data_IF_546545757860
#
_entry.id   IF_546545757860
#
_cell.length_a   1.000
_cell.length_b   1.000
_cell.length_c   1.000
_cell.angle_alpha   90.00
_cell.angle_beta   90.00
_cell.angle_gamma   90.00
#
_symmetry.space_group_name_H-M   'P 1'
#
loop_
_entity.id
_entity.type
_entity.pdbx_description
1 polymer ?
#
# COMPACT_ATOMS: atom_id res chain seq x y z
N UNK A 1 49.83 24.86 -9.11
CA UNK A 1 48.82 24.08 -8.03
C UNK A 1 47.46 25.19 -8.01
N UNK A 2 47.31 26.60 -8.17
CA UNK A 2 46.25 27.37 -7.85
C UNK A 2 45.38 26.90 -9.37
N UNK A 3 45.63 26.42 -10.31
CA UNK A 3 44.68 26.27 -11.47
C UNK A 3 43.73 25.26 -11.48
N UNK A 4 44.09 23.85 -10.84
CA UNK A 4 43.17 22.93 -10.68
C UNK A 4 42.31 22.77 -9.97
N UNK A 5 42.65 23.57 -8.97
CA UNK A 5 41.70 23.70 -7.68
C UNK A 5 40.27 25.06 -8.05
N UNK A 6 40.49 25.75 -9.04
CA UNK A 6 39.42 26.40 -9.40
C UNK A 6 38.58 25.68 -10.72
N UNK A 7 39.51 25.02 -11.37
CA UNK A 7 38.41 24.05 -12.45
C UNK A 7 37.92 23.47 -11.52
N UNK A 8 38.14 22.21 -10.59
CA UNK A 8 36.80 21.50 -9.20
C UNK A 8 36.01 21.95 -9.14
N UNK A 9 36.07 23.35 -8.60
CA UNK A 9 35.13 24.56 -8.18
C UNK A 9 34.52 24.77 -9.17
N UNK A 10 34.72 24.84 -10.30
CA UNK A 10 33.96 24.97 -11.50
C UNK A 10 33.05 24.41 -12.18
N UNK A 11 33.61 22.74 -12.04
CA UNK A 11 32.89 21.78 -12.26
C UNK A 11 31.62 21.49 -11.17
N UNK A 12 32.51 21.25 -10.03
CA UNK A 12 31.07 21.50 -8.82
C UNK A 12 29.63 22.53 -8.79
N UNK A 13 30.09 23.42 -9.37
CA UNK A 13 29.01 24.78 -9.30
C UNK A 13 28.27 23.93 -10.88
N UNK A 14 28.68 23.74 -11.36
CA UNK A 14 28.01 23.24 -12.76
C UNK A 14 26.85 22.21 -12.26
N UNK A 15 27.47 21.20 -11.64
CA UNK A 15 26.60 19.70 -11.36
C UNK A 15 25.58 20.24 -10.27
N UNK A 16 25.99 21.25 -9.26
CA UNK A 16 24.77 21.69 -8.12
C UNK A 16 23.94 22.69 -9.02
N UNK A 17 24.24 23.49 -10.09
CA UNK A 17 23.06 23.96 -10.88
C UNK A 17 22.37 23.08 -11.74
N UNK A 18 23.02 22.03 -12.28
CA UNK A 18 22.24 20.82 -13.34
C UNK A 18 21.51 19.97 -12.56
N UNK A 19 21.57 19.92 -11.51
CA UNK A 19 21.03 19.19 -9.74
C UNK A 19 19.83 19.77 -9.68
N UNK A 20 20.25 21.09 -9.52
CA UNK A 20 18.82 22.19 -8.83
C UNK A 20 17.80 22.43 -10.16
N UNK A 21 18.46 22.55 -11.45
CA UNK A 21 17.50 22.80 -12.47
C UNK A 21 17.03 21.24 -13.02
N UNK A 22 17.25 20.20 -12.57
CA UNK A 22 16.57 18.61 -12.73
C UNK A 22 15.72 18.32 -11.47
N UNK A 23 15.83 18.71 -10.28
CA UNK A 23 15.19 19.35 -8.73
C UNK A 23 13.91 20.07 -9.39
N UNK A 24 14.26 21.34 -9.87
CA UNK A 24 13.15 22.27 -10.44
C UNK A 24 11.62 21.80 -11.42
N UNK A 25 12.32 20.86 -12.38
CA UNK A 25 11.88 19.95 -13.23
C UNK A 25 10.57 19.35 -12.95
N UNK A 26 11.56 18.14 -11.70
CA UNK A 26 10.51 17.26 -10.90
C UNK A 26 9.70 18.08 -10.08
N UNK A 27 10.28 18.82 -9.28
CA UNK A 27 9.03 19.44 -8.30
C UNK A 27 7.78 20.19 -9.60
N UNK A 28 8.22 21.02 -10.49
CA UNK A 28 7.10 21.66 -11.31
C UNK A 28 6.50 20.19 -11.71
N UNK A 29 6.77 19.23 -12.41
CA UNK A 29 5.73 17.76 -12.59
C UNK A 29 5.18 17.43 -11.47
N UNK A 30 5.64 17.05 -10.44
CA UNK A 30 4.64 16.51 -9.48
C UNK A 30 3.90 17.59 -8.99
N UNK A 31 4.29 18.71 -8.84
CA UNK A 31 3.19 19.88 -8.02
C UNK A 31 1.75 19.69 -9.72
N UNK A 32 2.04 19.44 -11.03
CA UNK A 32 1.34 19.35 -12.17
C UNK A 32 0.84 17.89 -11.97
N UNK A 33 1.10 16.85 -11.67
CA UNK A 33 0.43 15.41 -11.23
C UNK A 33 -0.30 15.45 -10.24
N UNK A 34 0.25 15.72 -9.34
CA UNK A 34 0.33 15.55 -7.96
C UNK A 34 1.11 14.20 -7.20
N UNK A 35 1.20 13.76 -7.92
CA UNK A 35 2.07 12.17 -7.81
C UNK A 35 2.58 12.34 -6.25
N UNK A 36 3.41 13.18 -5.32
CA UNK A 36 3.59 12.57 -4.41
C UNK A 36 2.51 13.34 -3.40
N UNK A 37 1.73 13.88 -3.43
CA UNK A 37 0.67 14.08 -2.61
C UNK A 37 -0.36 12.89 -2.64
N UNK A 38 -0.45 12.06 -3.76
CA UNK A 38 -0.83 11.03 -3.74
C UNK A 38 -0.55 9.72 -3.14
N UNK A 39 1.00 10.01 -3.45
CA UNK A 39 1.93 8.72 -2.84
C UNK A 39 2.04 8.90 -1.48
N UNK A 40 1.88 10.24 -0.87
CA UNK A 40 1.63 10.21 0.78
C UNK A 40 0.18 9.39 1.00
N UNK A 41 -0.99 9.67 0.12
CA UNK A 41 -2.32 10.17 1.04
C UNK A 41 -2.39 8.46 0.81
N UNK A 42 -1.54 7.87 -0.58
CA UNK A 42 -1.52 6.34 -0.81
C UNK A 42 -1.04 5.45 0.50
N UNK A 43 0.09 6.47 0.94
CA UNK A 43 0.21 5.25 2.09
C UNK A 43 -0.70 5.69 3.51
N UNK A 44 -1.03 7.00 3.65
CA UNK A 44 -1.96 7.28 4.74
C UNK A 44 -3.25 6.63 5.08
N UNK A 45 -3.17 6.12 3.79
CA UNK A 45 -4.61 5.21 3.97
C UNK A 45 -3.99 3.66 3.83
N UNK A 46 -2.71 3.10 3.58
CA UNK A 46 -2.50 2.02 4.02
C UNK A 46 -2.44 1.87 5.55
N UNK A 47 -1.42 2.77 5.85
CA UNK A 47 -1.45 2.40 7.35
C UNK A 47 -2.80 2.20 7.87
N UNK A 48 -3.57 2.92 7.75
CA UNK A 48 -4.91 3.16 8.14
C UNK A 48 -5.66 1.91 7.92
N UNK A 49 -5.46 1.49 7.20
CA UNK A 49 -6.33 0.02 6.66
C UNK A 49 -5.54 -0.98 7.29
N UNK A 50 -4.05 -1.55 7.45
CA UNK A 50 -3.57 -1.70 8.30
C UNK A 50 -4.11 -1.60 9.96
N UNK A 51 -3.78 -0.61 10.50
CA UNK A 51 -4.28 -0.77 11.58
C UNK A 51 -5.79 -1.01 11.59
N UNK A 52 -6.77 -0.91 11.32
CA UNK A 52 -7.68 -0.93 10.97
C UNK A 52 -8.17 -2.91 11.18
N UNK A 53 -7.29 -3.64 10.07
CA UNK A 53 -7.46 -4.87 9.78
C UNK A 53 -7.19 -5.75 11.43
N UNK A 54 -6.00 -4.77 11.86
CA UNK A 54 -5.57 -5.49 13.13
C UNK A 54 -6.21 -5.37 14.54
N UNK A 55 -7.26 -4.09 14.88
CA UNK A 55 -8.45 -3.70 15.57
C UNK A 55 -9.53 -4.89 15.20
N UNK A 56 -9.48 -5.03 14.05
CA UNK A 56 -10.56 -6.04 13.21
C UNK A 56 -10.59 -7.65 13.89
N UNK A 57 -9.10 -8.32 13.70
CA UNK A 57 -8.82 -9.34 13.88
C UNK A 57 -8.69 -9.29 15.41
N UNK A 58 -8.40 -8.33 16.20
CA UNK A 58 -8.26 -8.65 17.71
C UNK A 58 -9.62 -8.69 18.58
N UNK A 59 -10.68 -8.03 17.40
CA UNK A 59 -12.16 -8.11 18.42
C UNK A 59 -12.40 -9.02 17.93
N UNK A 60 -12.88 -10.11 19.05
CA UNK A 60 -13.49 -11.71 18.50
C UNK A 60 -14.87 -11.33 18.46
N UNK A 61 -14.61 -12.45 17.15
CA UNK A 61 -15.81 -12.35 16.05
C UNK A 61 -16.83 -13.38 17.23
N UNK A 62 -18.49 -13.02 17.16
CA UNK A 62 -19.61 -13.95 17.96
C UNK A 62 -20.22 -15.07 16.87
N UNK A 63 -20.10 -14.74 15.65
CA UNK A 63 -20.77 -15.13 14.56
C UNK A 63 -19.70 -15.58 13.78
N UNK A 64 -19.77 -17.16 12.75
CA UNK A 64 -19.61 -17.10 11.50
C UNK A 64 -19.23 -16.46 10.68
N UNK A 65 -20.24 -15.40 10.64
CA UNK A 65 -20.15 -14.26 9.55
C UNK A 65 -19.08 -13.48 9.90
N UNK A 66 -18.89 -12.83 11.75
CA UNK A 66 -17.84 -11.91 11.78
C UNK A 66 -16.91 -13.01 11.40
N UNK A 67 -16.31 -14.12 11.58
CA UNK A 67 -15.14 -15.07 11.12
C UNK A 67 -15.03 -14.71 9.77
N UNK A 68 -15.42 -15.52 8.79
CA UNK A 68 -15.55 -14.83 7.35
C UNK A 68 -15.23 -13.29 7.38
N UNK A 69 -15.88 -12.59 7.44
CA UNK A 69 -15.70 -10.79 7.42
C UNK A 69 -14.24 -10.10 7.66
N UNK A 70 -13.70 -11.25 9.09
CA UNK A 70 -12.16 -11.16 9.38
C UNK A 70 -11.25 -11.59 8.10
N UNK A 71 -11.53 -12.79 7.73
CA UNK A 71 -10.72 -13.46 6.50
C UNK A 71 -10.80 -12.79 5.27
N UNK A 72 -11.95 -12.07 4.88
CA UNK A 72 -12.27 -11.42 3.58
C UNK A 72 -11.52 -10.20 3.53
N UNK A 73 -11.17 -9.73 4.83
CA UNK A 73 -10.63 -8.23 5.26
C UNK A 73 -8.72 -8.71 5.34
N UNK A 74 -8.65 -9.70 5.59
CA UNK A 74 -6.65 -9.78 5.29
C UNK A 74 -6.88 -10.46 3.65
N UNK A 75 -7.68 -11.09 3.25
CA UNK A 75 -7.57 -11.20 1.97
C UNK A 75 -7.60 -9.77 0.82
N UNK A 76 -8.41 -8.78 1.49
CA UNK A 76 -8.62 -7.57 0.83
C UNK A 76 -7.01 -6.75 0.58
N UNK A 77 -6.87 -6.85 2.29
CA UNK A 77 -5.27 -6.15 2.37
C UNK A 77 -4.15 -6.65 1.86
N UNK A 78 -4.30 -8.12 2.04
CA UNK A 78 -3.19 -8.59 1.47
C UNK A 78 -2.53 -8.78 0.14
N UNK A 79 -3.64 -9.51 -0.65
CA UNK A 79 -3.51 -9.82 -1.57
C UNK A 79 -2.71 -8.55 -2.71
N UNK A 80 -2.08 -9.13 -3.80
CA UNK A 80 -1.37 -8.70 -4.20
C UNK A 80 -2.16 -7.85 -5.63
N UNK A 81 -3.27 -8.88 -6.42
CA UNK A 81 -4.03 -8.76 -6.74
C UNK A 81 -5.18 -9.25 -6.70
N UNK A 82 -6.49 -8.81 -8.01
CA UNK A 82 -7.67 -9.23 -7.37
C UNK A 82 -7.57 -11.01 -7.87
N UNK A 83 -8.00 -11.75 -7.20
CA UNK A 83 -7.96 -13.42 -7.29
C UNK A 83 -6.86 -13.96 -7.68
N UNK A 84 -5.99 -13.02 -7.16
CA UNK A 84 -4.72 -13.55 -6.84
C UNK A 84 -4.40 -15.22 -6.52
N UNK A 85 -4.12 -16.27 -7.44
CA UNK A 85 -3.73 -17.62 -7.58
C UNK A 85 -2.72 -18.28 -6.49
N UNK A 86 -1.64 -17.07 -6.01
CA UNK A 86 -0.50 -17.71 -4.55
C UNK A 86 -1.23 -17.74 -3.71
N UNK A 87 -0.36 -19.24 -3.25
CA UNK A 87 -0.60 -19.57 -1.74
C UNK A 87 -0.54 -18.12 -0.99
N UNK A 88 -1.53 -18.00 0.29
CA UNK A 88 -2.68 -18.87 0.69
C UNK A 88 -3.76 -18.73 -0.11
N UNK A 89 -4.07 -17.26 -0.74
CA UNK A 89 -5.09 -16.58 -1.42
C UNK A 89 -6.30 -17.61 -1.53
N UNK A 90 -6.13 -18.53 -2.77
CA UNK A 90 -7.23 -18.90 -2.86
C UNK A 90 -7.40 -19.99 -1.96
N UNK A 91 -6.92 -20.77 -0.89
CA UNK A 91 -7.16 -21.35 -0.04
C UNK A 91 -8.18 -20.72 1.20
N UNK A 92 -7.99 -19.88 1.55
CA UNK A 92 -8.60 -18.08 2.14
C UNK A 92 -9.64 -18.21 1.86
N UNK A 93 -9.79 -18.07 0.52
CA UNK A 93 -10.94 -17.90 -0.06
C UNK A 93 -12.30 -19.27 -0.06
N UNK A 94 -11.34 -20.26 -0.55
CA UNK A 94 -12.05 -21.41 -0.39
C UNK A 94 -12.81 -21.77 1.05
N UNK A 95 -12.50 -21.49 2.38
CA UNK A 95 -12.31 -21.16 3.77
C UNK A 95 -13.81 -20.22 4.10
N UNK A 96 -13.55 -18.81 3.24
CA UNK A 96 -14.66 -18.10 3.38
C UNK A 96 -15.91 -19.03 3.46
N UNK A 97 -15.83 -19.11 1.69
CA UNK A 97 -17.08 -19.82 1.15
C UNK A 97 -17.94 -20.75 1.90
N UNK A 98 -17.39 -21.80 2.46
CA UNK A 98 -17.24 -22.49 3.25
C UNK A 98 -18.32 -22.24 4.57
N UNK A 99 -17.54 -21.42 5.32
CA UNK A 99 -18.48 -20.62 6.35
C UNK A 99 -19.19 -20.08 5.75
N UNK A 100 -19.73 -19.38 4.91
CA UNK A 100 -20.75 -18.82 4.35
C UNK A 100 -22.03 -19.63 4.11
N UNK A 101 -21.55 -20.98 3.53
CA UNK A 101 -22.28 -22.23 3.21
C UNK A 101 -22.97 -22.59 4.55
N UNK A 102 -22.09 -22.99 5.63
CA UNK A 102 -22.36 -23.07 6.63
C UNK A 102 -23.44 -22.26 7.57
N UNK A 103 -22.88 -20.85 7.49
CA UNK A 103 -23.91 -19.95 8.18
C UNK A 103 -25.10 -20.20 7.50
N UNK A 104 -25.75 -19.93 6.36
CA UNK A 104 -26.82 -20.28 5.56
C UNK A 104 -27.78 -21.51 6.19
N UNK A 105 -26.88 -22.92 6.14
CA UNK A 105 -27.57 -23.34 6.99
C UNK A 105 -28.15 -23.75 8.23
N UNK A 106 -27.64 -22.93 9.28
CA UNK A 106 -28.17 -22.70 10.82
C UNK A 106 -29.26 -21.28 10.96
N UNK A 107 -28.90 -20.79 9.99
CA UNK A 107 -30.41 -20.14 10.18
C UNK A 107 -31.89 -20.38 10.42
N UNK A 108 -32.52 -20.72 11.28
CA UNK A 108 -33.78 -21.29 11.59
C UNK A 108 -34.61 -20.88 10.11
N UNK A 109 -35.37 -20.83 9.36
CA UNK A 109 -36.04 -20.17 8.30
C UNK A 109 -37.28 -19.90 9.23
#
# INVERSE_FOLDING_TARGET
>A
MLGIDRTDAAVRAKAEADLAAHQARWDAADRAVGYSAALRSERDAADRAEALLQVLCETPATTLAGVAAKLDAVVKEGQPSENDAEFPWPQIRSAIEDIARISQQREPG
#
